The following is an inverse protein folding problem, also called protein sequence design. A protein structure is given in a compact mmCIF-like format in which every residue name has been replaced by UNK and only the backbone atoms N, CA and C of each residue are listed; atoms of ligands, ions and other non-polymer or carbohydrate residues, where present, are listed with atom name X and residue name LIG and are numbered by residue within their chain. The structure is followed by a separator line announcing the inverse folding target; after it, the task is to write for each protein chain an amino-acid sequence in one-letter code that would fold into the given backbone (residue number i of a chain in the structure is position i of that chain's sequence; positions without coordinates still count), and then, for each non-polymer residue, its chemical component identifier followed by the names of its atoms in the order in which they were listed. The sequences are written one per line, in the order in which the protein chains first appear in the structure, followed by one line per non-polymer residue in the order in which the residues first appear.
data_IF_055508263561
#
_entry.id   IF_055508263561
#
_cell.length_a   1.000
_cell.length_b   1.000
_cell.length_c   1.000
_cell.angle_alpha   90.00
_cell.angle_beta   90.00
_cell.angle_gamma   90.00
#
_symmetry.space_group_name_H-M   'P 1'
#
loop_
_entity.id
_entity.type
_entity.pdbx_description
1 polymer ?
#
# COMPACT_ATOMS: atom_id res chain seq x y z
N UNK A 1 3.65 -32.65 39.27
CA UNK A 1 4.24 -31.92 38.14
C UNK A 1 2.88 -32.64 36.88
N UNK A 2 2.47 -31.09 36.29
CA UNK A 2 1.62 -31.69 34.99
C UNK A 2 2.18 -31.73 33.77
N UNK A 3 1.80 -32.93 33.27
CA UNK A 3 2.51 -33.65 31.67
C UNK A 3 2.35 -32.65 30.95
N UNK A 4 3.11 -31.67 30.40
CA UNK A 4 3.17 -31.03 29.29
C UNK A 4 3.17 -31.70 27.82
N UNK A 5 3.11 -33.14 28.01
CA UNK A 5 3.37 -33.75 26.51
C UNK A 5 2.21 -34.18 26.00
N UNK A 6 0.76 -33.92 26.64
CA UNK A 6 -0.43 -34.46 26.74
C UNK A 6 -1.11 -33.34 26.60
N UNK A 7 -2.05 -33.32 25.30
CA UNK A 7 -2.48 -32.52 24.24
C UNK A 7 -3.95 -33.08 25.34
N UNK A 8 -5.18 -32.26 25.81
CA UNK A 8 -6.00 -32.30 25.69
C UNK A 8 -6.96 -33.41 25.03
N UNK A 9 -7.93 -34.07 25.71
CA UNK A 9 -9.38 -34.53 24.64
C UNK A 9 -10.36 -33.72 24.28
N UNK A 10 -10.60 -33.18 23.27
CA UNK A 10 -11.38 -32.27 23.11
C UNK A 10 -12.25 -33.17 22.01
N UNK A 11 -13.81 -33.26 22.64
CA UNK A 11 -15.14 -32.94 21.38
C UNK A 11 -15.75 -31.69 20.73
N UNK A 12 -15.71 -31.84 19.34
CA UNK A 12 -16.25 -31.23 19.33
C UNK A 12 -17.73 -31.15 18.62
N UNK A 13 -18.49 -29.61 18.65
CA UNK A 13 -19.82 -29.79 18.38
C UNK A 13 -19.96 -28.32 17.37
N UNK A 14 -20.90 -28.59 17.08
CA UNK A 14 -21.11 -27.04 15.80
C UNK A 14 -22.63 -26.56 16.65
N UNK A 15 -23.33 -26.46 17.61
CA UNK A 15 -23.99 -25.73 18.00
C UNK A 15 -23.66 -24.40 19.02
N UNK A 16 -22.41 -24.17 18.99
CA UNK A 16 -22.44 -22.66 19.24
C UNK A 16 -22.87 -21.30 18.78
N UNK A 17 -23.91 -20.65 19.80
CA UNK A 17 -24.37 -19.56 19.33
C UNK A 17 -23.88 -18.47 19.68
N UNK A 18 -23.58 -17.39 19.16
CA UNK A 18 -23.37 -16.02 19.29
C UNK A 18 -21.84 -15.80 19.58
N UNK A 19 -21.12 -16.90 18.82
CA UNK A 19 -19.72 -17.02 18.82
C UNK A 19 -19.16 -16.35 17.39
N UNK A 20 -18.08 -15.21 17.73
CA UNK A 20 -17.36 -14.39 16.81
C UNK A 20 -15.87 -14.82 16.15
N UNK A 21 -15.46 -15.74 15.22
CA UNK A 21 -14.06 -15.82 15.07
C UNK A 21 -13.34 -14.74 15.01
N UNK A 22 -13.79 -13.55 14.37
CA UNK A 22 -12.87 -12.30 13.63
C UNK A 22 -13.32 -11.12 14.35
N UNK A 23 -13.52 -10.94 16.11
CA UNK A 23 -14.29 -10.33 16.84
C UNK A 23 -13.33 -8.50 16.78
N UNK A 24 -12.20 -8.75 16.96
CA UNK A 24 -11.05 -7.94 16.36
C UNK A 24 -12.00 -7.13 15.26
N UNK A 25 -11.99 -7.71 14.18
CA UNK A 25 -12.46 -6.89 12.81
C UNK A 25 -13.71 -5.96 13.25
N UNK A 26 -14.68 -5.82 14.53
CA UNK A 26 -14.99 -4.50 14.50
C UNK A 26 -14.53 -3.41 14.61
N UNK A 27 -12.75 -3.34 14.54
CA UNK A 27 -11.99 -2.31 14.22
C UNK A 27 -12.06 -1.84 13.12
N UNK A 28 -12.06 -2.87 12.01
CA UNK A 28 -12.23 -2.09 10.21
C UNK A 28 -13.24 -1.64 10.64
N UNK A 29 -15.09 -2.19 10.92
CA UNK A 29 -16.10 -1.37 10.73
C UNK A 29 -15.89 -0.20 11.08
N UNK A 30 -15.67 -0.05 12.30
CA UNK A 30 -15.28 1.32 12.91
C UNK A 30 -14.64 2.24 12.11
N UNK A 31 -13.34 2.15 11.60
CA UNK A 31 -12.39 2.53 10.75
C UNK A 31 -13.79 3.33 9.56
N UNK A 32 -14.48 2.38 8.85
CA UNK A 32 -14.97 2.93 7.60
C UNK A 32 -16.20 3.88 8.10
N UNK A 33 -16.62 4.16 9.29
CA UNK A 33 -17.72 4.85 9.88
C UNK A 33 -17.00 5.86 10.01
N UNK A 34 -15.69 6.22 11.00
CA UNK A 34 -14.66 7.16 11.54
C UNK A 34 -14.87 8.05 10.07
N UNK A 35 -13.76 7.42 9.27
CA UNK A 35 -13.48 7.93 8.62
C UNK A 35 -14.51 8.27 6.80
N UNK A 36 -15.81 8.13 7.05
CA UNK A 36 -16.85 8.52 6.38
C UNK A 36 -17.07 7.54 4.90
N UNK A 37 -16.20 6.42 4.87
CA UNK A 37 -15.66 5.46 3.53
C UNK A 37 -17.21 5.00 3.44
N UNK A 38 -18.04 4.39 4.26
CA UNK A 38 -19.27 3.07 4.19
C UNK A 38 -19.88 4.39 3.50
N UNK A 39 -20.46 5.56 3.52
CA UNK A 39 -21.66 6.41 3.19
C UNK A 39 -20.73 6.87 2.00
N UNK A 40 -19.64 7.36 1.99
CA UNK A 40 -18.94 7.92 0.48
C UNK A 40 -18.73 6.70 -0.19
N UNK A 41 -18.98 5.43 -0.53
CA UNK A 41 -19.13 4.36 -1.45
C UNK A 41 -20.64 4.61 -1.80
N UNK A 42 -20.96 4.21 -0.63
CA UNK A 42 -22.56 4.14 -0.31
C UNK A 42 -23.49 4.99 -2.01
N UNK A 43 -22.65 6.69 -1.53
CA UNK A 43 -23.11 7.69 -2.87
C UNK A 43 -22.63 7.61 -2.95
N UNK A 44 -21.48 7.30 -3.48
CA UNK A 44 -20.57 7.18 -5.03
C UNK A 44 -21.25 5.80 -6.14
N UNK A 45 -21.22 4.90 -5.39
CA UNK A 45 -22.42 3.72 -6.39
C UNK A 45 -23.58 3.47 -6.41
N UNK A 46 -24.30 4.17 -5.61
CA UNK A 46 -25.99 4.40 -5.70
C UNK A 46 -26.32 4.16 -7.40
N UNK A 47 -25.91 4.58 -7.63
CA UNK A 47 -25.83 4.74 -9.27
C UNK A 47 -25.99 3.28 -9.92
N UNK A 48 -25.32 2.25 -9.50
CA UNK A 48 -25.44 1.08 -10.01
C UNK A 48 -26.50 -0.11 -8.93
N UNK A 49 -27.15 1.06 -7.99
CA UNK A 49 -28.09 0.52 -7.58
C UNK A 49 -29.67 -0.06 -8.35
N UNK A 50 -29.85 -1.20 -8.66
CA UNK A 50 -30.87 -1.59 -9.14
C UNK A 50 -32.25 -0.84 -8.51
N UNK A 51 -33.86 -0.64 -8.60
CA UNK A 51 -34.67 -0.36 -8.05
C UNK A 51 -35.14 -0.89 -6.61
N UNK A 52 -34.82 -2.67 -7.10
CA UNK A 52 -35.33 -3.28 -5.94
C UNK A 52 -34.20 -3.97 -4.84
N UNK A 53 -33.03 -3.55 -5.11
CA UNK A 53 -31.89 -4.37 -5.24
C UNK A 53 -32.12 -4.22 -2.98
N UNK A 54 -31.43 -5.09 -2.15
CA UNK A 54 -31.65 -4.93 -0.85
C UNK A 54 -30.54 -5.09 -0.35
N UNK A 55 -29.13 -5.10 -1.08
CA UNK A 55 -28.26 -4.74 -0.91
C UNK A 55 -27.74 -3.28 -1.08
N UNK A 56 -26.72 -2.45 -0.64
CA UNK A 56 -26.02 -1.20 -1.39
C UNK A 56 -24.96 -1.66 -1.84
N UNK A 57 -25.00 -1.18 -3.09
CA UNK A 57 -23.38 -1.55 -3.85
C UNK A 57 -22.03 -1.11 -2.92
N UNK A 58 -22.08 -0.31 -2.20
CA UNK A 58 -21.39 0.66 -1.84
C UNK A 58 -20.75 -0.31 -0.47
N UNK A 59 -21.92 -0.99 -0.01
CA UNK A 59 -21.40 -1.91 1.06
C UNK A 59 -21.03 -3.07 1.12
N UNK A 60 -21.63 -3.46 -0.40
CA UNK A 60 -20.81 -4.64 -1.31
C UNK A 60 -19.54 -4.58 -1.21
N UNK A 61 -18.66 -3.78 -1.45
CA UNK A 61 -17.67 -2.73 -1.93
C UNK A 61 -16.69 -3.13 -0.54
N UNK A 62 -17.46 -2.12 0.11
CA UNK A 62 -16.91 -2.18 1.63
C UNK A 62 -16.93 -3.50 2.47
N UNK A 63 -18.04 -4.83 2.44
CA UNK A 63 -17.79 -5.88 2.98
C UNK A 63 -16.65 -6.32 2.27
N UNK A 64 -16.19 -6.22 0.55
CA UNK A 64 -15.29 -7.34 -0.12
C UNK A 64 -14.00 -7.17 0.54
N UNK A 65 -13.83 -5.49 0.85
CA UNK A 65 -12.30 -5.16 0.99
C UNK A 65 -11.94 -5.01 2.36
N UNK A 66 -13.37 -5.87 3.62
CA UNK A 66 -12.91 -6.26 4.79
C UNK A 66 -12.76 -8.05 5.01
N UNK A 67 -13.55 -8.06 3.80
CA UNK A 67 -12.82 -10.04 3.09
C UNK A 67 -12.00 -9.81 3.21
N UNK A 68 -11.14 -9.27 2.44
CA UNK A 68 -9.78 -9.37 2.06
C UNK A 68 -8.49 -8.43 2.79
N UNK A 69 -9.22 -7.71 4.18
CA UNK A 69 -8.41 -6.85 5.31
C UNK A 69 -8.46 -8.51 6.09
N UNK A 70 -9.04 -9.39 6.36
CA UNK A 70 -9.38 -10.15 7.06
C UNK A 70 -8.43 -11.64 6.62
N UNK A 71 -8.33 -11.34 5.17
CA UNK A 71 -7.27 -12.51 4.89
C UNK A 71 -7.94 -13.29 3.75
N UNK A 72 -9.01 -12.86 2.93
CA UNK A 72 -9.90 -12.96 2.06
C UNK A 72 -8.76 -13.48 0.55
N UNK A 73 -8.91 -14.03 -0.16
CA UNK A 73 -8.39 -13.70 -1.39
C UNK A 73 -9.88 -13.90 -3.14
N UNK A 74 -10.27 -14.12 -2.59
CA UNK A 74 -11.90 -14.38 -4.11
C UNK A 74 -13.25 -13.78 -3.46
N UNK A 75 -14.10 -13.53 -4.24
CA UNK A 75 -15.42 -13.12 -4.03
C UNK A 75 -16.19 -13.97 -3.41
N UNK A 76 -16.01 -15.44 -3.38
CA UNK A 76 -16.48 -16.13 -1.82
C UNK A 76 -16.23 -16.41 -0.74
N UNK A 77 -14.96 -15.09 -0.51
CA UNK A 77 -14.66 -15.30 0.71
C UNK A 77 -15.44 -14.38 1.85
N UNK A 78 -16.14 -13.74 1.06
CA UNK A 78 -17.23 -12.73 1.86
C UNK A 78 -18.14 -13.46 2.88
N UNK A 79 -18.32 -14.90 2.62
CA UNK A 79 -19.13 -15.44 3.13
C UNK A 79 -18.92 -15.87 4.28
N UNK A 80 -17.81 -15.53 4.87
CA UNK A 80 -17.12 -15.30 6.68
C UNK A 80 -17.86 -13.79 7.16
N UNK A 81 -17.91 -12.89 6.79
CA UNK A 81 -18.97 -12.09 6.63
C UNK A 81 -20.51 -12.05 7.11
N UNK A 82 -20.82 -13.20 5.75
CA UNK A 82 -21.95 -13.54 5.99
C UNK A 82 -22.66 -14.27 7.52
N UNK A 83 -21.76 -14.95 7.45
CA UNK A 83 -21.83 -16.05 8.73
C UNK A 83 -22.23 -15.26 10.19
N UNK A 84 -21.55 -13.79 9.95
CA UNK A 84 -21.48 -12.88 11.41
C UNK A 84 -22.45 -11.73 11.24
N UNK A 85 -23.79 -11.97 10.88
CA UNK A 85 -24.40 -10.61 10.54
C UNK A 85 -24.91 -9.71 11.62
N UNK A 86 -24.52 -10.05 13.09
CA UNK A 86 -24.69 -9.37 14.35
C UNK A 86 -23.71 -8.09 14.23
N UNK A 87 -22.44 -8.73 13.63
CA UNK A 87 -21.08 -7.82 13.49
C UNK A 87 -21.06 -6.70 12.47
N UNK A 88 -21.27 -7.33 11.38
CA UNK A 88 -21.07 -6.98 9.56
C UNK A 88 -22.12 -6.58 9.32
N UNK A 89 -23.92 -6.91 9.66
CA UNK A 89 -24.99 -6.23 9.77
C UNK A 89 -25.59 -7.55 8.38
N UNK A 90 -26.21 -6.97 6.81
CA UNK A 90 -26.77 -8.02 6.32
C UNK A 90 -25.57 -7.68 5.00
N UNK A 91 -24.91 -8.85 4.99
CA UNK A 91 -24.03 -9.02 3.47
C UNK A 91 -24.01 -9.94 2.24
N UNK A 92 -24.26 -9.45 1.15
CA UNK A 92 -25.09 -9.89 -0.07
C UNK A 92 -24.15 -11.36 -0.46
N UNK A 93 -24.97 -12.77 -0.59
CA UNK A 93 -24.99 -13.60 -1.46
C UNK A 93 -23.87 -13.57 -2.31
N UNK A 94 -23.45 -14.51 -3.04
CA UNK A 94 -22.04 -14.56 -3.78
C UNK A 94 -22.54 -13.89 -5.31
N UNK A 95 -23.55 -14.58 -5.94
CA UNK A 95 -24.31 -14.59 -7.04
C UNK A 95 -24.54 -12.38 -7.19
N UNK A 96 -25.30 -12.38 -6.16
CA UNK A 96 -25.55 -10.78 -5.68
C UNK A 96 -23.52 -9.69 -6.31
N UNK A 97 -22.70 -10.41 -5.31
CA UNK A 97 -21.43 -9.98 -5.53
C UNK A 97 -20.85 -10.46 -6.96
N UNK A 98 -21.16 -11.23 -7.40
CA UNK A 98 -20.15 -11.35 -8.82
C UNK A 98 -20.91 -10.25 -10.01
N UNK A 99 -22.36 -10.05 -9.65
CA UNK A 99 -23.05 -9.09 -10.32
C UNK A 99 -23.19 -8.12 -10.29
N UNK A 100 -22.76 -7.83 -8.81
CA UNK A 100 -22.02 -6.24 -9.02
C UNK A 100 -20.71 -5.65 -9.43
N UNK A 101 -19.96 -6.74 -9.42
CA UNK A 101 -18.48 -6.61 -10.11
C UNK A 101 -18.38 -6.78 -11.61
N UNK A 102 -18.97 -7.27 -12.09
CA UNK A 102 -19.42 -7.14 -13.09
C UNK A 102 -20.44 -6.46 -14.08
N UNK A 103 -21.05 -5.93 -13.25
CA UNK A 103 -21.72 -4.31 -13.74
C UNK A 103 -21.02 -3.02 -13.58
N UNK A 104 -19.75 -2.96 -12.55
CA UNK A 104 -19.70 -2.31 -12.14
C UNK A 104 -18.06 -2.10 -13.14
N UNK A 105 -17.84 -3.26 -13.65
CA UNK A 105 -16.82 -3.41 -15.28
C UNK A 105 -17.47 -3.30 -16.40
N UNK A 106 -18.67 -3.49 -16.42
CA UNK A 106 -18.93 -2.99 -17.59
C UNK A 106 -19.07 -1.13 -17.81
N UNK A 107 -19.02 -0.81 -16.67
CA UNK A 107 -18.86 1.09 -16.46
C UNK A 107 -17.51 1.39 -16.35
N UNK A 108 -16.23 0.29 -16.37
CA UNK A 108 -15.05 0.85 -15.38
C UNK A 108 -15.16 2.20 -15.20
N UNK A 109 -14.70 2.79 -16.42
CA UNK A 109 -14.21 4.32 -16.06
C UNK A 109 -15.18 5.13 -15.00
N UNK A 110 -16.47 5.12 -14.88
CA UNK A 110 -16.94 5.69 -14.00
C UNK A 110 -17.03 4.74 -13.07
N UNK A 111 -17.14 3.73 -12.64
CA UNK A 111 -17.24 3.15 -11.77
C UNK A 111 -16.11 3.54 -10.67
N UNK A 112 -14.54 2.92 -11.58
CA UNK A 112 -12.91 3.66 -11.10
C UNK A 112 -13.25 4.92 -10.50
N UNK A 113 -13.49 6.00 -11.48
CA UNK A 113 -13.52 7.60 -10.87
C UNK A 113 -14.57 7.55 -9.58
N UNK A 114 -15.67 7.10 -9.85
CA UNK A 114 -16.34 7.12 -8.12
C UNK A 114 -16.04 6.64 -6.84
N UNK A 115 -15.63 5.13 -6.82
CA UNK A 115 -14.35 4.71 -6.23
C UNK A 115 -13.19 5.40 -5.89
N UNK A 116 -12.68 5.89 -6.80
CA UNK A 116 -11.26 6.43 -6.29
C UNK A 116 -11.78 8.22 -5.39
N UNK A 117 -13.35 8.64 -5.73
CA UNK A 117 -13.11 9.71 -5.22
C UNK A 117 -13.83 9.87 -3.82
N UNK A 118 -14.72 8.32 -3.60
CA UNK A 118 -14.73 7.67 -2.15
C UNK A 118 -13.70 7.81 -1.24
N UNK A 119 -12.83 7.24 -2.00
CA UNK A 119 -11.29 6.85 -1.01
C UNK A 119 -10.75 7.97 -0.80
N UNK A 120 -9.72 9.08 -1.95
CA UNK A 120 -9.82 10.80 -1.70
C UNK A 120 -10.67 11.16 -0.41
N UNK A 121 -11.51 11.27 -0.33
CA UNK A 121 -12.60 12.24 0.59
C UNK A 121 -12.38 11.06 2.16
N UNK A 122 -12.30 9.86 2.24
CA UNK A 122 -12.10 9.23 3.48
C UNK A 122 -10.46 9.45 3.85
N UNK A 123 -9.68 9.34 2.83
CA UNK A 123 -8.08 9.17 3.07
C UNK A 123 -8.06 10.83 4.06
N UNK A 124 -8.26 11.91 3.20
CA UNK A 124 -8.45 13.13 3.86
C UNK A 124 -8.62 13.04 5.35
N UNK A 125 -10.22 12.75 5.56
CA UNK A 125 -10.51 12.65 7.14
C UNK A 125 -9.70 11.86 7.83
N UNK A 126 -9.44 10.53 7.30
CA UNK A 126 -8.41 9.84 7.94
C UNK A 126 -6.87 10.17 8.41
N UNK A 127 -6.58 11.25 7.40
CA UNK A 127 -4.98 12.33 7.82
C UNK A 127 -5.48 13.18 8.73
N UNK A 128 -6.85 13.54 8.52
CA UNK A 128 -7.29 14.67 9.79
C UNK A 128 -7.05 14.16 10.83
N UNK A 129 -7.80 13.18 11.17
CA UNK A 129 -7.98 12.37 12.60
C UNK A 129 -6.71 12.01 13.02
N UNK A 130 -5.77 11.70 11.93
CA UNK A 130 -4.35 11.06 12.29
C UNK A 130 -3.49 11.85 12.94
N UNK A 131 -3.42 12.82 12.85
CA UNK A 131 -3.03 14.28 13.35
C UNK A 131 -1.53 13.80 13.05
N UNK A 132 -0.20 14.15 13.75
CA UNK A 132 1.00 14.02 13.88
C UNK A 132 1.53 12.14 13.58
N UNK A 133 0.43 11.54 13.04
CA UNK A 133 0.38 10.17 12.70
C UNK A 133 0.61 9.89 11.05
N UNK A 134 -0.37 11.30 10.58
CA UNK A 134 -0.51 11.23 9.08
C UNK A 134 0.67 11.72 8.59
N UNK A 135 0.35 11.22 6.94
CA UNK A 135 1.82 11.42 5.86
C UNK A 135 1.53 13.31 5.70
N UNK A 136 2.66 13.80 5.84
CA UNK A 136 3.17 15.29 5.92
C UNK A 136 2.77 15.98 7.04
N UNK A 137 2.63 15.57 7.84
CA UNK A 137 2.11 16.23 9.34
C UNK A 137 3.19 16.96 9.41
N UNK A 138 2.97 18.06 10.51
CA UNK A 138 4.28 18.94 10.66
C UNK A 138 5.29 19.96 9.73
N UNK A 139 3.98 19.77 8.32
CA UNK A 139 4.76 20.61 7.21
C UNK A 139 6.04 20.25 6.53
N UNK A 140 6.42 18.60 6.49
CA UNK A 140 7.01 17.84 6.11
C UNK A 140 6.32 17.47 4.66
N UNK A 141 6.95 17.16 3.49
CA UNK A 141 6.75 16.18 2.24
C UNK A 141 6.04 15.04 2.54
N UNK A 142 5.06 15.02 1.41
CA UNK A 142 4.01 13.56 1.41
C UNK A 142 5.41 12.79 0.82
N UNK A 143 5.87 11.62 1.12
CA UNK A 143 6.72 10.59 0.39
C UNK A 143 5.57 9.97 -0.64
N UNK A 144 5.75 9.31 -1.56
CA UNK A 144 5.11 8.58 -2.67
C UNK A 144 5.96 8.03 -3.45
N UNK A 145 5.69 6.19 -3.44
CA UNK A 145 6.62 5.54 -3.58
C UNK A 145 6.30 4.80 -4.89
N UNK A 146 6.73 5.19 -6.01
CA UNK A 146 6.05 4.41 -7.31
C UNK A 146 7.25 3.54 -7.56
N UNK A 147 6.71 1.61 -7.97
CA UNK A 147 7.01 0.35 -7.89
C UNK A 147 5.91 -0.64 -8.79
N UNK A 148 6.46 -1.17 -9.69
CA UNK A 148 6.18 -2.50 -10.63
C UNK A 148 6.00 -3.59 -9.85
N UNK A 149 5.34 -4.39 -10.18
CA UNK A 149 5.34 -5.66 -9.19
C UNK A 149 4.94 -7.02 -10.75
N UNK A 150 4.82 -8.07 -10.29
CA UNK A 150 4.81 -9.17 -11.34
C UNK A 150 3.19 -9.62 -10.37
N UNK A 151 2.11 -9.91 -10.96
CA UNK A 151 1.36 -10.88 -10.64
C UNK A 151 0.88 -12.46 -11.55
N UNK A 152 1.07 -13.48 -11.14
CA UNK A 152 0.94 -14.11 -12.25
C UNK A 152 -0.41 -15.13 -12.05
N UNK A 153 -0.79 -15.05 -13.28
CA UNK A 153 -1.90 -16.02 -13.83
C UNK A 153 -1.68 -17.24 -14.48
N UNK A 154 -2.78 -18.28 -13.57
CA UNK A 154 -2.32 -19.80 -13.77
C UNK A 154 -3.22 -19.85 -14.75
N UNK A 155 -4.16 -19.10 -15.58
CA UNK A 155 -5.12 -19.43 -16.78
C UNK A 155 -4.92 -18.24 -17.26
N UNK A 156 -5.34 -18.65 -18.69
CA UNK A 156 -5.85 -17.36 -19.51
C UNK A 156 -6.62 -16.47 -19.17
N UNK A 157 -6.62 -14.87 -19.11
CA UNK A 157 -7.30 -13.88 -18.44
C UNK A 157 -7.31 -13.01 -19.42
N UNK A 158 -8.47 -12.11 -19.44
CA UNK A 158 -8.03 -11.00 -20.50
C UNK A 158 -7.37 -9.89 -20.29
N UNK A 159 -6.07 -10.37 -21.36
CA UNK A 159 -4.81 -9.08 -21.13
C UNK A 159 -4.01 -9.56 -20.49
N UNK A 160 -3.92 -10.97 -20.05
CA UNK A 160 -2.89 -11.34 -19.15
C UNK A 160 -1.73 -11.63 -20.59
N UNK A 161 -0.18 -12.04 -20.09
CA UNK A 161 0.32 -11.64 -21.37
C UNK A 161 2.16 -11.94 -20.61
N UNK A 162 2.79 -12.51 -21.36
CA UNK A 162 4.29 -12.87 -20.73
C UNK A 162 5.36 -11.95 -20.14
N UNK A 163 5.90 -11.86 -18.99
CA UNK A 163 6.11 -10.79 -17.94
C UNK A 163 7.99 -10.93 -18.56
N UNK A 164 8.73 -10.23 -17.92
CA UNK A 164 10.17 -10.08 -18.28
C UNK A 164 10.66 -11.14 -17.42
N UNK A 165 10.33 -11.87 -16.05
CA UNK A 165 10.62 -12.85 -15.84
C UNK A 165 9.90 -13.99 -16.22
N UNK A 166 9.89 -14.05 -17.57
CA UNK A 166 9.56 -15.68 -17.90
C UNK A 166 8.29 -16.12 -17.63
N UNK A 167 7.30 -15.41 -16.78
CA UNK A 167 5.78 -16.07 -15.94
C UNK A 167 4.80 -15.30 -17.06
N UNK A 168 3.81 -15.64 -16.50
CA UNK A 168 2.63 -15.53 -17.03
C UNK A 168 1.36 -14.73 -16.51
N UNK A 169 1.26 -13.58 -16.79
CA UNK A 169 0.02 -12.43 -15.80
C UNK A 169 -0.09 -11.48 -16.50
N UNK A 170 0.01 -10.14 -15.31
CA UNK A 170 0.38 -8.97 -14.89
C UNK A 170 1.36 -8.49 -14.54
N UNK A 171 1.58 -6.76 -15.34
CA UNK A 171 2.64 -6.37 -14.16
C UNK A 171 2.21 -4.81 -13.85
N UNK A 172 1.27 -4.93 -12.96
CA UNK A 172 0.57 -3.39 -12.02
C UNK A 172 2.00 -2.88 -11.66
N UNK A 173 1.21 -1.30 -11.98
CA UNK A 173 2.33 -0.29 -11.63
C UNK A 173 1.76 0.15 -10.19
N UNK A 174 2.54 0.65 -9.14
CA UNK A 174 1.74 0.67 -7.60
C UNK A 174 1.96 2.06 -7.35
N UNK A 175 1.36 2.41 -6.47
CA UNK A 175 1.94 3.76 -5.78
C UNK A 175 1.56 4.06 -4.28
N UNK A 176 2.36 3.97 -3.36
CA UNK A 176 2.42 3.99 -1.96
C UNK A 176 2.59 5.78 -1.32
N UNK A 177 1.53 5.69 -0.17
CA UNK A 177 2.03 6.81 0.30
C UNK A 177 3.10 6.25 1.88
N UNK A 178 4.72 6.61 2.08
CA UNK A 178 4.82 6.55 3.14
C UNK A 178 4.26 7.28 4.46
N UNK A 179 4.16 6.05 5.34
CA UNK A 179 3.56 6.64 6.61
C UNK A 179 4.75 6.90 7.55
N UNK A 180 5.92 7.30 6.91
CA UNK A 180 7.34 7.42 7.95
C UNK A 180 7.72 6.49 8.72
N UNK A 181 8.95 6.52 9.69
CA UNK A 181 9.31 5.24 10.23
C UNK A 181 8.34 4.77 11.45
N UNK A 182 7.28 5.32 11.32
CA UNK A 182 6.51 5.57 13.19
C UNK A 182 4.79 4.31 12.26
N UNK A 183 5.14 4.53 10.95
CA UNK A 183 3.83 3.73 10.10
C UNK A 183 4.29 2.60 9.15
N UNK A 184 3.20 2.24 8.63
CA UNK A 184 3.11 1.25 7.44
C UNK A 184 3.18 1.44 6.33
N UNK A 185 2.52 2.81 5.72
CA UNK A 185 1.83 3.03 4.39
C UNK A 185 0.93 2.66 3.99
N UNK A 186 -0.17 3.25 2.94
CA UNK A 186 -0.89 2.62 2.11
C UNK A 186 -1.12 3.23 0.72
N UNK A 187 -1.68 2.33 -0.73
CA UNK A 187 -1.31 2.37 -1.30
C UNK A 187 -2.35 3.47 -1.79
N UNK A 188 -1.98 4.61 -2.55
CA UNK A 188 -2.60 5.56 -3.58
C UNK A 188 -3.26 5.40 -4.93
N UNK A 189 -2.67 4.68 -5.43
CA UNK A 189 -3.00 4.12 -6.59
C UNK A 189 -2.18 2.34 -7.11
N UNK A 190 -3.52 1.76 -7.79
CA UNK A 190 -2.75 0.13 -8.16
C UNK A 190 -2.80 -0.23 -9.39
N UNK A 191 -2.05 0.64 -10.91
CA UNK A 191 -2.88 0.73 -12.06
C UNK A 191 -2.49 -0.70 -12.30
N UNK A 192 -3.12 -1.57 -12.50
CA UNK A 192 -3.19 -2.98 -13.81
C UNK A 192 -2.81 -2.47 -14.99
N UNK A 193 -1.59 -3.25 -15.44
CA UNK A 193 -1.44 -3.41 -17.05
C UNK A 193 -0.88 -5.27 -17.08
N UNK A 194 -1.17 -5.09 -18.34
CA UNK A 194 -0.56 -6.56 -19.05
C UNK A 194 0.99 -6.56 -18.28
N UNK A 195 1.41 -7.98 -18.65
CA UNK A 195 2.42 -8.51 -18.17
C UNK A 195 3.50 -7.97 -18.46
N UNK A 196 3.26 -8.10 -19.89
CA UNK A 196 4.36 -7.25 -21.16
C UNK A 196 4.68 -5.72 -20.92
N UNK A 197 3.49 -5.41 -19.82
CA UNK A 197 3.96 -3.64 -20.02
C UNK A 197 5.31 -3.16 -19.76
N UNK A 198 5.59 -2.53 -20.48
CA UNK A 198 7.44 -1.69 -20.29
C UNK A 198 7.70 -1.36 -18.88
N UNK A 199 8.57 -1.99 -18.29
CA UNK A 199 9.08 -1.05 -16.72
C UNK A 199 9.16 0.88 -16.83
N UNK A 200 9.83 1.11 -17.81
CA UNK A 200 10.44 2.68 -18.17
C UNK A 200 9.32 2.92 -18.82
N UNK A 201 7.90 2.72 -19.32
CA UNK A 201 7.26 3.32 -20.02
C UNK A 201 6.91 4.93 -18.76
N UNK A 202 6.98 6.13 -19.62
CA UNK A 202 7.19 7.13 -19.10
C UNK A 202 5.32 7.68 -18.70
N UNK A 203 4.44 7.39 -20.05
CA UNK A 203 3.16 7.34 -19.89
C UNK A 203 2.34 6.92 -18.55
N UNK A 204 2.94 5.45 -18.29
CA UNK A 204 2.05 4.95 -17.70
C UNK A 204 2.64 5.34 -15.72
N UNK A 205 4.09 5.75 -15.65
CA UNK A 205 4.40 6.63 -14.61
C UNK A 205 3.71 7.90 -14.47
N UNK A 206 3.33 8.26 -15.38
CA UNK A 206 2.44 10.03 -15.35
C UNK A 206 1.52 9.46 -15.00
N UNK A 207 0.95 8.48 -15.37
CA UNK A 207 -0.52 8.31 -15.14
C UNK A 207 -1.21 7.47 -13.59
N UNK A 208 -0.09 6.63 -13.25
CA UNK A 208 0.12 6.14 -11.80
C UNK A 208 0.21 7.28 -10.90
N UNK A 209 1.36 8.46 -11.53
CA UNK A 209 1.50 9.83 -10.49
C UNK A 209 0.23 10.62 -10.57
N UNK A 210 -0.44 10.84 -11.78
CA UNK A 210 -1.75 11.74 -11.52
C UNK A 210 -2.89 10.98 -10.70
N UNK A 211 -2.77 9.64 -10.74
CA UNK A 211 -3.89 8.65 -9.87
C UNK A 211 -3.43 8.91 -8.80
N UNK A 212 -2.70 9.03 -8.19
CA UNK A 212 -2.00 9.23 -6.61
C UNK A 212 -1.84 10.64 -6.36
N UNK A 213 -1.64 11.58 -7.05
CA UNK A 213 -1.73 12.68 -6.93
C UNK A 213 -3.13 13.27 -6.09
N UNK A 214 -4.44 13.09 -6.99
CA UNK A 214 -5.59 12.92 -6.95
C UNK A 214 -6.22 12.21 -5.41
N UNK A 215 -5.01 11.14 -5.13
CA UNK A 215 -5.80 10.87 -4.04
C UNK A 215 -5.47 11.40 -2.76
N UNK A 216 -4.70 12.29 -2.43
CA UNK A 216 -3.80 13.51 -2.29
C UNK A 216 -4.78 14.32 -1.70
N UNK A 217 -5.32 14.64 -0.18
CA UNK A 217 -5.39 16.33 0.00
C UNK A 217 -4.98 17.13 -0.19
N UNK A 218 -5.94 17.90 -0.91
CA UNK A 218 -5.48 19.26 -2.16
C UNK A 218 -4.29 19.98 -1.91
N UNK A 219 -4.76 20.13 -0.63
CA UNK A 219 -3.26 21.29 0.58
C UNK A 219 -1.95 20.70 0.37
N UNK A 220 -1.74 19.17 -0.23
CA UNK A 220 -0.82 18.93 -0.22
C UNK A 220 -0.10 18.04 -1.19
N UNK A 221 -0.53 18.12 -2.84
CA UNK A 221 -0.66 17.77 -3.63
C UNK A 221 0.87 18.65 -4.51
N UNK A 222 0.99 19.61 -3.97
CA UNK A 222 2.44 20.47 -4.63
C UNK A 222 3.25 19.97 -3.24
N UNK A 223 3.09 18.76 -2.19
CA UNK A 223 4.18 19.10 -0.92
C UNK A 223 4.38 17.98 -1.33
N UNK A 224 4.90 17.05 -2.38
CA UNK A 224 5.35 15.45 -2.57
C UNK A 224 6.71 15.08 -3.09
N UNK A 225 6.99 14.19 -2.21
CA UNK A 225 8.94 14.14 -3.09
C UNK A 225 8.06 12.53 -3.79
N UNK A 226 8.21 12.73 -4.87
CA UNK A 226 7.90 10.87 -5.66
C UNK A 226 9.42 10.14 -5.67
N UNK A 227 9.30 9.03 -5.16
CA UNK A 227 10.63 7.75 -5.13
C UNK A 227 10.10 6.99 -6.36
N UNK A 228 11.12 6.46 -7.00
CA UNK A 228 11.03 5.24 -8.08
C UNK A 228 11.75 4.69 -8.50
N UNK A 229 12.35 3.53 -9.07
CA UNK A 229 13.26 3.20 -9.22
C UNK A 229 13.81 4.08 -10.40
N UNK A 230 14.56 2.65 -11.40
CA UNK A 230 15.21 3.00 -12.38
C UNK A 230 14.53 2.87 -13.92
N UNK A 231 13.08 2.58 -13.44
CA UNK A 231 11.80 2.84 -14.11
C UNK A 231 11.51 3.73 -14.49
N UNK A 232 11.21 4.85 -13.23
CA UNK A 232 10.92 5.95 -13.29
C UNK A 232 11.95 7.31 -14.08
N UNK A 233 13.05 6.95 -14.43
CA UNK A 233 14.44 7.37 -14.77
C UNK A 233 14.11 7.78 -16.13
N UNK A 234 13.12 8.64 -16.84
CA UNK A 234 12.90 9.21 -17.81
C UNK A 234 12.88 10.63 -18.25
N UNK A 235 13.42 11.00 -19.20
CA UNK A 235 12.72 12.66 -19.28
C UNK A 235 11.96 12.97 -19.37
N UNK A 236 10.60 12.60 -19.89
CA UNK A 236 9.74 12.49 -19.95
C UNK A 236 8.86 12.62 -18.91
N UNK A 237 8.86 11.49 -17.81
CA UNK A 237 8.54 11.78 -16.36
C UNK A 237 8.87 12.78 -15.76
N UNK A 238 10.69 12.64 -15.63
CA UNK A 238 11.07 13.75 -14.51
C UNK A 238 10.90 15.46 -15.02
N UNK A 239 10.74 15.30 -16.42
CA UNK A 239 10.28 16.96 -17.13
C UNK A 239 8.62 17.02 -16.39
N UNK A 240 8.17 16.02 -16.39
CA UNK A 240 6.80 15.77 -16.59
C UNK A 240 6.13 16.59 -14.83
N UNK A 241 7.23 16.05 -13.79
CA UNK A 241 7.44 15.95 -12.33
C UNK A 241 7.77 18.08 -12.43
N UNK A 242 8.62 18.25 -12.65
CA UNK A 242 9.05 19.53 -12.38
C UNK A 242 8.71 20.59 -13.36
N UNK A 243 7.56 20.45 -14.39
CA UNK A 243 7.02 21.54 -14.83
C UNK A 243 6.29 22.86 -14.30
N UNK A 244 6.04 24.07 -14.51
CA UNK A 244 5.72 24.99 -14.11
C UNK A 244 4.71 24.32 -13.49
N UNK A 245 3.74 25.24 -12.41
CA UNK A 245 2.84 24.92 -11.69
C UNK A 245 2.91 23.83 -10.38
N UNK A 246 3.88 22.55 -10.93
CA UNK A 246 3.57 21.36 -10.55
C UNK A 246 4.89 21.58 -9.27
N UNK A 247 5.99 21.86 -9.99
CA UNK A 247 7.50 21.21 -9.28
C UNK A 247 7.49 20.47 -7.93
N UNK A 248 6.74 19.25 -8.00
CA UNK A 248 7.41 18.30 -7.03
C UNK A 248 8.44 17.60 -7.17
N UNK A 249 8.72 17.76 -5.78
CA UNK A 249 9.93 17.33 -5.61
C UNK A 249 10.43 15.24 -6.23
N UNK A 250 11.47 15.11 -6.73
CA UNK A 250 11.78 13.78 -7.03
C UNK A 250 13.29 13.07 -6.57
N UNK A 251 12.94 11.89 -6.29
CA UNK A 251 14.51 11.09 -5.64
C UNK A 251 13.80 9.83 -6.69
N UNK A 252 14.64 9.53 -7.86
CA UNK A 252 14.55 8.36 -8.98
C UNK A 252 15.49 7.90 -9.08
N UNK A 253 15.66 6.53 -9.37
CA UNK A 253 16.94 5.50 -10.07
C UNK A 253 17.10 6.44 -11.19
N UNK A 254 18.75 6.10 -11.08
CA UNK A 254 19.01 6.70 -12.61
C UNK A 254 20.00 5.33 -13.38
N UNK A 255 19.75 5.41 -14.67
CA UNK A 255 20.65 4.24 -15.43
C UNK A 255 22.16 4.43 -14.96
N UNK A 256 22.51 2.65 -14.93
CA UNK A 256 23.64 2.53 -15.04
C UNK A 256 24.73 2.90 -16.48
N UNK A 257 24.45 4.17 -17.53
CA UNK A 257 24.95 4.12 -18.64
C UNK A 257 26.63 4.06 -18.83
N UNK A 258 27.49 3.99 -19.71
CA UNK A 258 28.88 3.96 -20.04
C UNK A 258 29.17 5.47 -19.35
N UNK A 259 28.79 6.50 -19.67
CA UNK A 259 28.99 8.11 -19.55
C UNK A 259 28.87 8.47 -18.05
N UNK A 260 27.99 7.47 -16.95
CA UNK A 260 27.65 7.16 -15.45
C UNK A 260 29.09 6.69 -15.04
N UNK A 261 29.32 5.62 -16.14
CA UNK A 261 30.03 4.22 -15.01
C UNK A 261 31.51 5.31 -15.41
N UNK A 262 32.02 6.20 -16.61
CA UNK A 262 33.19 6.72 -16.72
C UNK A 262 33.60 7.84 -15.59
N UNK A 263 31.86 8.59 -15.53
CA UNK A 263 32.20 9.37 -14.59
C UNK A 263 32.36 9.04 -13.03
N UNK A 264 31.90 7.87 -12.86
CA UNK A 264 32.00 7.27 -10.91
C UNK A 264 33.65 6.42 -11.11
N UNK A 265 34.31 6.52 -12.05
CA UNK A 265 36.01 5.71 -11.80
C UNK A 265 36.25 7.41 -11.83
N UNK A 266 36.38 8.05 -12.75
CA UNK A 266 37.18 9.95 -12.07
C UNK A 266 36.79 10.05 -10.80
N UNK A 267 35.94 9.67 -10.33
CA UNK A 267 35.66 10.28 -8.81
C UNK A 267 37.04 9.90 -7.85
N UNK A 268 37.27 11.21 -7.52
CA UNK A 268 39.20 11.48 -6.54
C UNK A 268 38.12 11.08 -5.35
N UNK A 269 39.21 9.85 -4.68
CA UNK A 269 39.36 9.36 -3.62
C UNK A 269 38.35 9.85 -2.43
N UNK A 270 39.30 11.52 -2.30
CA UNK A 270 38.46 11.94 -1.14
C UNK A 270 37.69 12.84 -1.27
N UNK A 271 36.24 12.84 -2.59
CA UNK A 271 35.03 12.84 -2.66
C UNK A 271 34.20 11.96 -2.67
N UNK A 272 34.22 11.03 -1.91
CA UNK A 272 33.48 10.11 -0.95
C UNK A 272 33.69 10.07 -0.03
N UNK A 273 32.02 10.68 0.41
CA UNK A 273 32.27 10.52 1.96
C UNK A 273 31.36 9.16 2.36
N UNK A 274 31.09 9.25 4.19
CA UNK A 274 30.37 7.84 4.90
C UNK A 274 29.15 8.43 4.42
N UNK A 275 28.34 6.82 3.70
CA UNK A 275 26.93 6.49 3.61
C UNK A 275 26.08 6.96 5.25
N UNK A 276 24.90 6.69 5.15
CA UNK A 276 24.34 6.58 6.78
C UNK A 276 23.52 5.22 6.78
N UNK A 277 23.48 4.56 7.68
CA UNK A 277 22.37 3.55 8.08
C UNK A 277 21.05 3.94 8.43
N UNK A 278 20.02 3.23 8.14
CA UNK A 278 18.67 3.40 8.25
C UNK A 278 18.51 4.48 9.85
N UNK A 279 19.33 4.48 10.80
CA UNK A 279 19.23 5.25 12.13
C UNK A 279 19.90 6.64 12.16
N UNK A 280 20.89 6.99 10.92
CA UNK A 280 21.31 7.90 10.62
C UNK A 280 22.81 7.97 10.93
N UNK A 281 23.42 6.87 11.00
CA UNK A 281 24.55 6.71 11.70
C UNK A 281 25.75 6.11 10.75
N UNK A 282 26.79 6.36 10.76
CA UNK A 282 27.56 6.05 9.12
C UNK A 282 27.66 4.69 9.15
N UNK A 283 27.43 4.43 7.91
CA UNK A 283 27.29 2.65 7.64
C UNK A 283 27.98 2.24 6.94
N UNK A 284 28.98 1.42 7.98
CA UNK A 284 30.41 0.82 7.47
C UNK A 284 30.21 0.03 5.90
N UNK A 285 31.35 0.27 5.08
CA UNK A 285 31.71 -0.16 3.96
C UNK A 285 30.61 0.15 2.76
N UNK A 286 29.63 1.61 3.00
CA UNK A 286 29.24 2.33 1.95
C UNK A 286 30.07 3.74 1.84
N UNK A 287 29.85 4.39 0.76
CA UNK A 287 30.13 5.97 0.52
C UNK A 287 28.75 6.65 -0.45
N UNK A 288 28.91 7.82 -0.20
CA UNK A 288 28.18 8.38 -1.15
C UNK A 288 29.00 9.74 -2.08
N UNK A 289 28.85 10.10 -3.48
CA UNK A 289 29.32 11.28 -3.88
C UNK A 289 28.50 11.78 -4.69
N UNK A 290 28.42 12.95 -5.26
CA UNK A 290 27.95 14.08 -6.36
C UNK A 290 28.72 13.71 -7.50
N UNK A 291 28.10 13.13 -8.82
CA UNK A 291 28.50 13.57 -10.47
C UNK A 291 28.09 14.00 -11.14
N UNK A 292 26.98 15.12 -10.78
CA UNK A 292 26.18 16.18 -11.42
C UNK A 292 27.24 16.76 -12.47
N UNK A 293 28.33 17.06 -12.39
CA UNK A 293 29.29 18.06 -13.10
C UNK A 293 29.94 17.28 -13.75
N UNK A 294 29.84 16.24 -13.53
CA UNK A 294 30.74 14.95 -14.50
C UNK A 294 29.67 14.03 -15.95
N UNK A 295 28.33 14.88 -16.21
CA UNK A 295 27.54 14.21 -17.11
C UNK A 295 26.84 15.23 -17.65
N UNK A 296 26.41 15.10 -19.07
CA UNK A 296 25.82 15.63 -20.30
C UNK A 296 24.50 15.84 -19.73
N UNK A 297 24.14 16.76 -18.72
CA UNK A 297 22.94 16.66 -18.35
C UNK A 297 22.04 17.73 -18.90
N UNK A 298 22.15 18.20 -20.14
CA UNK A 298 21.52 19.50 -20.63
C UNK A 298 20.24 19.24 -21.22
N UNK A 299 19.80 17.80 -21.13
CA UNK A 299 18.57 18.02 -21.89
C UNK A 299 17.59 16.76 -20.84
N UNK A 300 18.15 17.29 -19.79
CA UNK A 300 17.51 17.34 -18.23
C UNK A 300 16.86 18.34 -17.24
N UNK A 301 15.94 18.13 -16.38
CA UNK A 301 15.24 18.82 -15.80
C UNK A 301 16.32 19.99 -15.43
N UNK A 302 15.85 21.23 -15.28
CA UNK A 302 17.42 21.90 -14.62
C UNK A 302 17.43 21.78 -13.58
N UNK A 303 18.57 22.03 -12.56
CA UNK A 303 18.70 21.86 -11.03
C UNK A 303 18.73 20.17 -10.94
N UNK A 304 18.81 19.02 -12.01
CA UNK A 304 18.60 17.75 -11.44
C UNK A 304 19.99 17.69 -10.84
N UNK A 305 20.45 16.62 -9.72
CA UNK A 305 21.26 16.68 -9.94
C UNK A 305 21.21 14.97 -9.40
N UNK A 306 22.80 14.14 -9.53
CA UNK A 306 23.01 12.85 -9.89
C UNK A 306 23.80 12.19 -8.81
N UNK A 307 23.45 11.18 -8.17
CA UNK A 307 24.38 10.88 -6.87
C UNK A 307 24.45 9.38 -6.85
N UNK A 308 25.73 9.24 -6.56
CA UNK A 308 26.17 7.96 -6.72
C UNK A 308 26.10 7.01 -5.53
N UNK A 309 26.14 5.82 -4.89
CA UNK A 309 26.41 5.03 -4.12
C UNK A 309 27.56 3.61 -4.07
N UNK A 310 28.69 4.19 -3.60
CA UNK A 310 29.22 2.74 -3.60
C UNK A 310 28.98 1.94 -2.35
N UNK A 311 28.65 0.74 -2.40
CA UNK A 311 29.26 -0.47 -1.06
C UNK A 311 29.74 -1.36 -1.22
N UNK A 312 29.88 -2.00 -0.48
CA UNK A 312 30.11 -3.48 0.08
C UNK A 312 29.05 -4.47 -0.15
N UNK A 313 28.70 -5.20 -1.98
CA UNK A 313 27.80 -5.50 -1.69
C UNK A 313 27.71 -6.82 -0.44
N UNK A 314 26.42 -7.11 0.04
CA UNK A 314 26.48 -7.88 1.26
C UNK A 314 26.65 -9.43 0.77
N UNK A 315 27.49 -9.77 2.22
CA UNK A 315 27.95 -11.43 1.78
C UNK A 315 27.11 -12.88 1.35
N UNK A 316 27.74 -13.20 0.04
CA UNK A 316 26.68 -14.04 -0.17
C UNK A 316 26.03 -13.57 -1.70
N UNK A 317 25.56 -12.53 -1.86
CA UNK A 317 24.88 -11.87 -3.14
C UNK A 317 25.85 -11.90 -4.28
N UNK A 318 24.66 -12.10 -5.45
CA UNK A 318 25.58 -12.47 -6.69
C UNK A 318 26.68 -11.31 -7.39
N UNK A 319 27.34 -10.96 -7.82
CA UNK A 319 27.99 -10.14 -8.30
C UNK A 319 27.77 -9.76 -9.53
N UNK A 320 27.52 -8.82 -9.71
CA UNK A 320 27.10 -8.05 -10.99
C UNK A 320 28.41 -7.55 -12.02
N UNK A 321 28.00 -7.21 -13.75
CA UNK A 321 29.20 -6.53 -14.37
C UNK A 321 29.55 -5.39 -14.14
N UNK A 322 28.54 -4.65 -12.91
CA UNK A 322 28.29 -3.46 -12.74
C UNK A 322 29.47 -3.09 -11.67
N UNK A 323 29.31 -4.07 -11.21
CA UNK A 323 30.21 -4.15 -9.53
C UNK A 323 31.57 -3.80 -9.98
N UNK A 324 32.35 -2.99 -9.26
CA UNK A 324 33.71 -2.44 -9.77
C UNK A 324 34.68 -2.78 -8.31
N UNK A 325 35.96 -2.95 -8.75
CA UNK A 325 36.74 -3.20 -7.21
C UNK A 325 36.00 -4.12 -5.69
N UNK A 326 35.43 -4.91 -6.29
CA UNK A 326 34.52 -5.47 -5.26
C UNK A 326 33.21 -4.89 -4.44
N UNK A 327 33.00 -3.49 -5.14
CA UNK A 327 31.97 -2.58 -4.77
C UNK A 327 30.55 -2.63 -6.02
N UNK A 328 29.86 -2.52 -5.44
CA UNK A 328 28.21 -2.39 -6.23
C UNK A 328 28.18 -1.09 -6.02
N UNK A 329 27.83 0.09 -7.31
CA UNK A 329 27.48 1.05 -7.48
C UNK A 329 25.59 1.79 -7.75
N UNK A 330 25.27 2.06 -7.51
CA UNK A 330 24.01 2.44 -7.49
C UNK A 330 23.82 4.13 -7.73
N UNK A 331 23.31 4.63 -8.28
CA UNK A 331 22.47 6.04 -9.45
C UNK A 331 21.19 6.25 -8.87
N UNK A 332 21.14 7.77 -8.57
CA UNK A 332 19.93 8.11 -8.75
C UNK A 332 19.55 9.96 -8.43
N UNK A 333 18.84 10.53 -9.47
CA UNK A 333 18.16 11.29 -9.88
C UNK A 333 17.58 12.07 -8.86
N UNK A 334 18.24 13.55 -8.54
CA UNK A 334 17.15 14.29 -7.50
C UNK A 334 17.06 15.71 -7.58
N UNK A 335 15.62 15.96 -7.55
CA UNK A 335 15.73 17.68 -7.90
C UNK A 335 15.85 18.52 -6.60
N UNK A 336 16.30 18.08 -5.53
CA UNK A 336 16.71 18.88 -3.81
C UNK A 336 17.87 18.97 -4.07
N UNK A 337 17.79 20.66 -4.06
CA UNK A 337 18.90 21.60 -4.58
C UNK A 337 20.27 21.88 -2.98
N UNK A 338 19.91 21.03 -2.22
CA UNK A 338 20.57 21.66 -0.73
C UNK A 338 20.88 19.69 0.20
N UNK A 339 21.48 19.77 1.02
CA UNK A 339 21.53 18.71 2.35
C UNK A 339 22.31 17.90 1.94
N UNK A 340 22.90 17.26 2.78
CA UNK A 340 24.10 15.93 2.89
C UNK A 340 23.81 14.79 1.79
N UNK A 341 25.07 14.69 1.07
CA UNK A 341 24.84 13.36 0.40
C UNK A 341 24.02 12.49 0.74
N UNK A 342 24.62 12.10 2.24
CA UNK A 342 24.23 11.09 2.78
C UNK A 342 23.17 10.91 3.31
N UNK A 343 22.22 11.72 3.74
CA UNK A 343 20.93 11.73 3.94
C UNK A 343 20.34 11.66 2.73
N UNK A 344 20.64 12.37 1.57
CA UNK A 344 20.19 12.42 -0.04
C UNK A 344 19.66 10.66 -0.02
N UNK A 345 20.90 10.19 -0.11
CA UNK A 345 20.95 8.91 -0.46
C UNK A 345 20.04 7.71 0.39
N UNK A 346 20.15 8.13 1.96
CA UNK A 346 19.12 7.43 2.96
C UNK A 346 17.76 7.38 2.97
N UNK A 347 17.77 8.70 2.31
CA UNK A 347 16.13 9.03 2.03
C UNK A 347 15.42 8.55 0.35
N UNK A 348 16.73 8.10 -0.35
CA UNK A 348 16.46 7.42 -2.00
C UNK A 348 15.88 5.92 -1.13
N UNK A 349 17.21 5.34 -0.28
CA UNK A 349 16.96 4.00 0.04
C UNK A 349 16.35 3.66 0.98
N UNK A 350 15.51 3.93 1.44
CA UNK A 350 14.01 4.33 2.21
C UNK A 350 13.05 3.65 1.24
N UNK A 351 13.28 3.94 0.14
CA UNK A 351 12.23 3.56 -1.41
C UNK A 351 11.97 1.76 -0.93
N UNK A 352 13.28 1.35 -0.70
CA UNK A 352 12.90 -0.73 -0.42
C UNK A 352 12.13 -0.49 0.74
N UNK A 353 11.43 0.29 1.23
CA UNK A 353 9.80 0.14 2.30
C UNK A 353 8.79 0.06 1.38
N UNK A 354 8.85 0.53 -0.09
CA UNK A 354 7.72 0.26 -1.38
C UNK A 354 7.66 -1.61 -1.34
N UNK A 355 8.51 -1.97 -1.88
CA UNK A 355 8.68 -3.52 -1.71
C UNK A 355 7.63 -4.48 -0.59
N UNK A 356 7.80 -3.74 0.77
CA UNK A 356 7.18 -4.50 1.92
C UNK A 356 6.00 -4.20 1.67
N UNK A 357 5.48 -3.02 1.18
CA UNK A 357 4.13 -2.62 0.96
C UNK A 357 3.41 -3.40 -0.38
N UNK A 358 4.05 -3.77 -1.13
CA UNK A 358 4.07 -4.40 -1.99
C UNK A 358 3.32 -5.79 -1.74
N UNK A 359 4.21 -6.38 -0.74
CA UNK A 359 4.20 -7.84 0.03
C UNK A 359 2.99 -7.49 0.66
N UNK A 360 2.35 -6.55 1.06
CA UNK A 360 1.78 -6.09 2.08
C UNK A 360 0.23 -5.99 1.14
N UNK A 361 0.55 -5.41 0.04
CA UNK A 361 -0.88 -6.07 -0.56
C UNK A 361 -1.18 -7.13 -1.24
N UNK A 362 -0.05 -8.18 -1.80
CA UNK A 362 -0.09 -9.25 -2.27
C UNK A 362 -0.23 -9.87 -1.30
N UNK A 363 -0.20 -10.06 0.14
CA UNK A 363 -1.31 -10.46 1.63
C UNK A 363 -2.70 -10.37 1.28
N UNK A 364 -2.99 -9.14 0.42
CA UNK A 364 -4.48 -8.78 0.87
C UNK A 364 -5.02 -8.28 -0.39
N UNK A 365 -4.94 -9.57 -1.16
CA UNK A 365 -5.77 -9.92 -2.36
C UNK A 365 -5.07 -9.41 -3.67
N UNK A 366 -3.95 -8.85 -3.66
CA UNK A 366 -3.21 -8.55 -4.83
C UNK A 366 -2.56 -9.53 -5.60
N UNK A 367 -2.25 -10.85 -4.22
CA UNK A 367 -1.47 -12.01 -5.46
C UNK A 367 -2.46 -12.48 -5.79
N UNK A 368 -3.45 -12.47 -6.26
CA UNK A 368 -4.27 -13.32 -6.39
C UNK A 368 -5.74 -12.55 -7.45
N UNK A 369 -5.26 -12.43 -8.85
CA UNK A 369 -6.73 -11.50 -9.88
C UNK A 369 -7.66 -12.85 -10.22
N UNK A 370 -8.69 -12.80 -9.33
CA UNK A 370 -9.44 -14.27 -9.39
C UNK A 370 -10.64 -14.05 -10.13
N UNK A 371 -10.84 -13.01 -10.99
CA UNK A 371 -11.76 -12.85 -12.67
C UNK A 371 -11.11 -12.69 -13.54
N UNK A 372 -11.73 -13.13 -14.80
CA UNK A 372 -11.20 -13.52 -16.16
C UNK A 372 -11.71 -12.21 -16.72
N UNK A 373 -12.03 -11.08 -16.53
CA UNK A 373 -12.03 -9.84 -17.72
C UNK A 373 -11.23 -8.43 -16.71
N UNK A 374 -10.21 -7.97 -17.92
CA UNK A 374 -9.46 -6.87 -17.41
C UNK A 374 -10.38 -5.43 -16.61
N UNK A 375 -11.49 -5.25 -16.86
CA UNK A 375 -11.89 -4.65 -16.19
C UNK A 375 -12.76 -4.65 -15.23
N UNK A 376 -12.93 -5.72 -14.53
CA UNK A 376 -13.22 -6.93 -13.23
C UNK A 376 -12.35 -6.65 -12.27
N UNK A 377 -10.85 -7.37 -12.90
CA UNK A 377 -9.89 -7.26 -12.25
C UNK A 377 -8.77 -5.24 -11.81
N UNK A 378 -9.65 -4.68 -12.63
CA UNK A 378 -9.08 -3.43 -12.42
C UNK A 378 -9.85 -3.09 -11.21
N UNK A 379 -11.40 -3.18 -11.07
CA UNK A 379 -12.49 -3.28 -10.01
C UNK A 379 -12.07 -3.88 -8.75
N UNK A 380 -10.98 -5.12 -9.25
CA UNK A 380 -10.53 -5.66 -7.97
C UNK A 380 -9.36 -5.13 -7.27
N UNK A 381 -8.70 -4.53 -7.95
CA UNK A 381 -7.41 -3.97 -7.84
C UNK A 381 -7.87 -2.83 -6.55
N UNK A 382 -8.82 -2.08 -7.02
CA UNK A 382 -9.49 -0.74 -6.33
C UNK A 382 -10.06 -1.51 -5.06
N UNK A 383 -10.56 -2.83 -4.99
CA UNK A 383 -11.07 -3.77 -3.71
C UNK A 383 -9.41 -3.47 -2.99
N UNK A 384 -8.50 -4.14 -3.31
CA UNK A 384 -7.93 -4.74 -2.50
C UNK A 384 -6.87 -3.50 -1.97
N UNK A 385 -7.18 -2.11 -2.84
CA UNK A 385 -6.70 -0.96 -2.10
C UNK A 385 -7.51 -0.35 -0.64
N UNK A 386 -8.89 -0.41 -1.21
CA UNK A 386 -9.70 -0.21 0.17
C UNK A 386 -9.58 -0.93 1.63
N UNK A 387 -8.70 -2.32 0.92
CA UNK A 387 -8.51 -3.30 1.83
C UNK A 387 -7.12 -2.84 2.98
N UNK A 388 -6.62 -2.41 2.12
CA UNK A 388 -4.95 -2.46 2.32
C UNK A 388 -5.15 -0.42 3.36
N UNK A 389 -5.86 0.23 2.84
CA UNK A 389 -6.35 1.63 3.62
C UNK A 389 -6.48 0.84 5.00
N UNK A 390 -7.81 0.37 5.20
CA UNK A 390 -8.56 -0.07 6.22
C UNK A 390 -7.73 -1.22 7.24
N UNK A 391 -6.90 -1.15 6.77
CA UNK A 391 -5.23 -1.89 7.71
C UNK A 391 -4.45 -1.00 8.37
N UNK A 392 -4.08 0.54 7.03
CA UNK A 392 -3.39 1.55 7.42
C UNK A 392 -3.88 2.28 8.16
N UNK A 393 -5.27 2.72 7.86
CA UNK A 393 -6.22 3.62 9.03
C UNK A 393 -6.05 2.56 10.16
N UNK A 394 -6.20 1.20 10.15
CA UNK A 394 -6.80 0.88 11.64
C UNK A 394 -5.46 1.40 12.42
N UNK A 395 -4.55 0.90 11.82
CA UNK A 395 -2.84 1.41 12.47
C UNK A 395 -2.67 2.74 12.75
N UNK A 396 -2.72 3.72 12.14
CA UNK A 396 -2.83 4.60 12.21
C UNK A 396 -3.72 5.28 13.50
N UNK A 397 -4.76 5.13 13.09
CA UNK A 397 -5.75 5.51 14.42
C UNK A 397 -6.16 5.12 15.73
N UNK A 398 -6.11 3.62 15.55
CA UNK A 398 -6.17 2.94 16.71
C UNK A 398 -5.13 2.42 17.55
N UNK A 399 -3.96 1.78 16.96
CA UNK A 399 -2.89 1.41 17.59
C UNK A 399 -1.85 2.18 17.95
N UNK A 400 -0.98 1.69 18.76
CA UNK A 400 0.02 2.49 19.27
C UNK A 400 1.27 1.60 19.02
N UNK A 401 2.43 2.64 19.51
CA UNK A 401 4.18 1.76 19.55
C UNK A 401 4.15 0.93 18.25
N UNK A 402 4.57 -0.18 18.48
CA UNK A 402 5.19 -1.11 17.34
C UNK A 402 4.24 -1.97 16.46
N UNK A 403 2.57 -1.77 17.37
CA UNK A 403 1.80 -2.42 16.70
C UNK A 403 1.75 -1.57 15.22
N UNK A 404 1.42 -0.23 15.47
CA UNK A 404 1.31 0.50 14.14
C UNK A 404 2.11 0.13 12.89
N UNK A 405 3.19 -0.57 12.82
CA UNK A 405 4.27 -0.93 11.71
C UNK A 405 3.42 -2.31 11.67
N UNK A 406 2.83 -3.00 11.89
CA UNK A 406 2.56 -4.76 12.13
C UNK A 406 2.00 -4.66 11.01
N UNK A 407 2.94 -5.51 10.08
CA UNK A 407 1.78 -6.57 8.87
C UNK A 407 0.79 -6.98 8.78
N UNK A 408 -0.08 -7.18 7.34
CA UNK A 408 -1.24 -7.52 7.27
C UNK A 408 -1.75 -8.95 8.27
N UNK A 409 -0.87 -9.94 7.68
CA UNK A 409 -0.48 -11.21 8.24
C UNK A 409 -0.48 -11.15 9.46
N UNK A 410 0.31 -10.37 10.75
CA UNK A 410 0.37 -9.97 11.99
C UNK A 410 -0.35 -9.12 12.28
N UNK A 411 -1.01 -8.27 11.70
CA UNK A 411 -2.46 -7.89 12.51
C UNK A 411 -3.76 -8.69 12.22
N UNK A 412 -3.81 -9.54 11.57
CA UNK A 412 -4.73 -11.17 11.69
C UNK A 412 -5.04 -11.57 12.32
N UNK A 413 -3.58 -11.99 12.65
CA UNK A 413 -3.18 -13.19 13.94
C UNK A 413 -3.41 -12.65 14.90
N UNK A 414 -3.30 -11.35 15.80
CA UNK A 414 -3.20 -10.55 16.83
C UNK A 414 -4.42 -9.98 16.71
N UNK A 415 -4.92 -9.19 16.16
CA UNK A 415 -6.17 -8.27 16.54
C UNK A 415 -6.75 -8.96 16.09
N UNK A 416 -7.29 -9.21 14.60
CA UNK A 416 -8.71 -10.03 14.43
C UNK A 416 -9.16 -10.98 14.36
N UNK A 417 -8.30 -12.41 14.57
CA UNK A 417 -8.48 -13.56 15.24
C UNK A 417 -8.93 -13.40 16.18
N UNK A 418 -8.80 -12.45 17.27
CA UNK A 418 -9.24 -12.92 18.59
C UNK A 418 -11.07 -12.95 18.42
N UNK A 419 -11.34 -14.32 19.22
CA UNK A 419 -12.28 -14.61 19.48
C UNK A 419 -13.35 -14.10 19.90
N UNK A 420 -14.68 -13.87 20.04
CA UNK A 420 -15.34 -12.99 20.73
C UNK A 420 -17.13 -13.95 21.09
N UNK A 421 -17.72 -13.41 21.84
CA UNK A 421 -19.32 -13.59 21.77
C UNK A 421 -20.00 -12.48 21.66
N UNK A 422 -20.93 -12.20 20.82
CA UNK A 422 -22.26 -11.39 20.63
C UNK A 422 -23.30 -11.99 22.09
N UNK A 423 -23.45 -10.78 22.83
CA UNK A 423 -24.65 -11.38 24.05
C UNK A 423 -25.52 -10.26 23.80
N UNK A 424 -26.78 -10.64 24.16
CA UNK A 424 -27.89 -9.86 24.13
C UNK A 424 -28.23 -9.21 25.45
N UNK A 425 -28.57 -8.42 25.47
CA UNK A 425 -29.24 -8.03 27.19
C UNK A 425 -29.83 -6.37 27.03
N UNK A 426 -31.10 -6.29 27.34
CA UNK A 426 -31.23 -4.68 27.60
C UNK A 426 -31.41 -3.87 26.35
N UNK A 427 -31.71 -4.46 25.33
CA UNK A 427 -31.77 -3.43 24.16
C UNK A 427 -30.49 -3.44 23.16
N UNK A 428 -29.28 -4.06 24.01
CA UNK A 428 -27.94 -3.50 23.52
C UNK A 428 -27.09 -5.03 22.96
N UNK A 429 -26.76 -4.73 22.51
CA UNK A 429 -25.59 -5.89 21.94
C UNK A 429 -24.30 -6.08 22.70
N UNK A 430 -23.71 -6.86 23.07
CA UNK A 430 -22.08 -6.94 23.80
C UNK A 430 -21.50 -7.83 23.01
N UNK A 431 -20.53 -7.56 22.53
CA UNK A 431 -19.03 -7.88 22.17
C UNK A 431 -18.12 -8.06 23.19
N UNK A 432 -18.20 -9.71 23.76
CA UNK A 432 -17.54 -10.23 24.22
C UNK A 432 -16.07 -10.53 23.88
N UNK A 433 -15.08 -10.20 23.73
CA UNK A 433 -13.46 -10.57 23.60
C UNK A 433 -13.26 -11.85 24.50
N UNK A 434 -12.53 -12.68 23.96
CA UNK A 434 -11.80 -13.93 24.36
C UNK A 434 -10.24 -13.07 25.77
N UNK A 435 -10.70 -13.05 27.14
CA UNK A 435 -10.54 -12.22 27.93
C UNK A 435 -8.92 -12.53 28.09
N UNK A 436 -8.59 -14.24 27.68
CA UNK A 436 -7.10 -14.70 27.86
C UNK A 436 -6.12 -14.23 26.43
N UNK A 437 -7.14 -13.93 25.33
CA UNK A 437 -6.22 -13.27 24.37
C UNK A 437 -4.93 -12.53 24.69
N UNK A 438 -3.69 -12.85 24.01
CA UNK A 438 -2.54 -12.55 24.78
C UNK A 438 -2.63 -10.41 23.90
N UNK A 439 -3.58 -9.94 23.17
CA UNK A 439 -3.76 -8.77 22.72
C UNK A 439 -4.96 -8.39 22.96
N UNK A 440 -5.84 -9.03 23.89
CA UNK A 440 -7.11 -8.40 24.18
C UNK A 440 -7.08 -6.53 24.41
N UNK A 441 -6.39 -6.05 25.29
CA UNK A 441 -6.16 -4.71 25.99
C UNK A 441 -5.63 -3.70 24.85
N UNK A 442 -4.84 -4.22 23.84
CA UNK A 442 -4.47 -3.54 22.87
C UNK A 442 -6.04 -3.59 21.73
N UNK A 443 -6.59 -4.83 21.61
CA UNK A 443 -8.07 -4.13 21.00
C UNK A 443 -9.43 -3.53 21.51
N UNK A 444 -9.03 -3.47 23.06
CA UNK A 444 -9.98 -2.62 23.84
C UNK A 444 -9.51 -1.34 24.08
N UNK A 445 -8.29 -0.73 23.67
CA UNK A 445 -8.05 0.29 23.81
C UNK A 445 -8.02 0.71 22.52
N UNK A 446 -7.62 0.08 21.25
CA UNK A 446 -7.90 0.25 20.25
C UNK A 446 -9.40 1.01 19.69
N UNK A 447 -10.48 0.01 20.09
CA UNK A 447 -11.73 0.69 20.05
C UNK A 447 -12.09 1.65 20.81
N UNK A 448 -11.35 1.65 22.11
CA UNK A 448 -11.81 3.14 23.39
C UNK A 448 -11.49 4.53 22.06
N UNK A 449 -10.19 4.27 21.64
CA UNK A 449 -9.52 5.66 20.46
C UNK A 449 -10.33 5.72 19.28
N UNK A 450 -10.86 4.62 18.64
CA UNK A 450 -11.61 5.29 17.37
C UNK A 450 -13.32 5.44 17.72
N UNK A 451 -13.73 5.25 19.28
CA UNK A 451 -14.87 5.68 19.63
C UNK A 451 -14.72 7.09 20.17
N UNK A 452 -13.28 7.60 20.66
CA UNK A 452 -13.00 8.98 20.97
C UNK A 452 -13.24 9.54 19.49
N UNK A 453 -13.02 9.26 18.33
CA UNK A 453 -13.02 10.31 17.24
C UNK A 453 -14.38 10.63 16.55
N UNK A 454 -15.47 11.62 16.12
CA UNK A 454 -16.38 12.06 15.71
C UNK A 454 -17.09 10.93 14.53
N UNK A 455 -17.70 10.47 14.48
CA UNK A 455 -18.46 9.89 13.13
C UNK A 455 -18.18 10.55 12.29
N UNK A 456 -17.94 10.11 10.38
CA UNK A 456 -18.15 10.68 9.56
C UNK A 456 -19.37 10.58 8.85
#
# INVERSE_FOLDING_TARGET
MQNTARRPKITVSADGTGIVSHAGAVLLTRVLRVTGLDAGLAAALGRWKAPRAVHDPGKIVADLAVALALGGDCLADIAALRAEPALFGPVASDPVVSRLVSLLAADAPRALTAIRAARATARQRAWALGGDAAPGAGGGLVTVDIDATIVTACSEKDQAAPTWKKTFGFHPLTVFADHGAGGSGEPLAIMLRPGNAGSNTAADHIQAARLALAQLPARLRRRVLIRADSGGGTHEFLGWLTRPGRRLAYSVGFPMTDEVQDAILAIPARAWTPAYDAGGQVRPGAWVAEITGMLGLGSWPKGMRVIVRKERPHPGAQLRFTDIDGHRFTCFATSTNGGQLADLELRHRLRARCEDRIRAAKDTGLRNLPLHGYAQNQIWCEIVALACELLAWTAMLALTGTARRWEPRRLRLRIFACAGRIVRGGRRLRLRLAARWPWTTQITAAITRLHALAPG
#
